data_IF_578340796834
#
_entry.id   IF_578340796834
#
_cell.length_a   1.000
_cell.length_b   1.000
_cell.length_c   1.000
_cell.angle_alpha   90.00
_cell.angle_beta   90.00
_cell.angle_gamma   90.00
#
_symmetry.space_group_name_H-M   'P 1'
#
loop_
_entity.id
_entity.type
_entity.pdbx_description
1 polymer ?
#
# COMPACT_ATOMS: atom_id res chain seq x y z
N UNK A 1 -22.88 -13.29 8.84
CA UNK A 1 -21.51 -13.58 9.18
C UNK A 1 -20.86 -14.22 8.42
N UNK A 2 -19.56 -13.85 7.71
CA UNK A 2 -18.54 -14.78 7.16
C UNK A 2 -16.96 -14.75 7.72
N UNK A 3 -16.38 -15.48 7.86
CA UNK A 3 -14.70 -15.21 8.33
C UNK A 3 -13.81 -16.10 6.64
N UNK A 4 -13.20 -14.95 7.24
CA UNK A 4 -11.14 -15.79 5.57
C UNK A 4 -10.28 -16.26 6.81
N UNK A 5 -9.98 -17.33 6.89
CA UNK A 5 -8.89 -17.61 7.30
C UNK A 5 -7.41 -17.91 6.09
N UNK A 6 -6.42 -17.42 6.67
CA UNK A 6 -5.06 -17.56 6.34
C UNK A 6 -4.51 -18.65 6.69
N UNK A 7 -4.38 -19.95 6.43
CA UNK A 7 -3.59 -20.89 6.72
C UNK A 7 -4.12 -21.31 8.41
N UNK A 8 -5.20 -21.15 8.40
CA UNK A 8 -6.33 -21.67 9.82
C UNK A 8 -6.14 -20.70 10.83
N UNK A 9 -5.52 -19.25 10.62
CA UNK A 9 -5.89 -18.12 11.34
C UNK A 9 -6.64 -17.24 10.46
N UNK A 10 -7.72 -16.65 11.60
CA UNK A 10 -8.50 -15.53 10.94
C UNK A 10 -7.79 -14.29 10.43
N UNK A 11 -8.39 -13.72 9.41
CA UNK A 11 -7.35 -12.31 8.68
C UNK A 11 -8.67 -11.57 8.29
N UNK A 12 -9.94 -12.00 8.56
CA UNK A 12 -10.89 -11.07 8.58
C UNK A 12 -12.33 -11.15 8.39
N UNK A 13 -13.16 -10.68 8.86
CA UNK A 13 -14.77 -10.97 8.62
C UNK A 13 -15.73 -10.11 8.82
N UNK A 14 -17.02 -10.46 8.52
CA UNK A 14 -17.90 -9.71 7.41
C UNK A 14 -19.27 -10.02 8.16
N UNK A 15 -20.46 -8.78 8.31
CA UNK A 15 -21.84 -9.54 8.37
C UNK A 15 -22.13 -8.77 7.11
N UNK A 16 -23.20 -9.79 6.36
CA UNK A 16 -24.31 -9.56 5.45
C UNK A 16 -25.59 -9.74 6.26
N UNK A 17 -26.38 -8.90 5.30
CA UNK A 17 -27.77 -8.46 5.61
C UNK A 17 -28.74 -9.53 4.26
N UNK A 18 -28.89 -10.87 4.55
CA UNK A 18 -29.90 -11.12 3.33
C UNK A 18 -30.83 -10.48 3.09
N UNK A 19 -31.19 -10.43 1.65
CA UNK A 19 -31.74 -9.32 0.59
C UNK A 19 -31.98 -7.94 0.82
N UNK A 20 -30.45 -7.66 1.53
CA UNK A 20 -29.87 -6.49 1.19
C UNK A 20 -29.06 -5.90 0.36
N UNK A 21 -28.96 -4.91 0.36
CA UNK A 21 -27.55 -4.01 -0.34
C UNK A 21 -27.31 -3.09 0.00
N UNK A 22 -25.45 -3.02 -0.26
CA UNK A 22 -24.46 -1.85 0.08
C UNK A 22 -24.71 -0.76 -0.16
N UNK A 23 -25.49 0.40 0.10
CA UNK A 23 -25.43 1.29 -0.18
C UNK A 23 -24.00 2.35 -0.03
N UNK A 24 -23.13 2.67 -0.46
CA UNK A 24 -21.82 3.84 -0.04
C UNK A 24 -22.31 5.18 -0.71
N UNK A 25 -21.39 6.53 0.34
CA UNK A 25 -21.77 7.35 -0.16
C UNK A 25 -19.89 7.45 -0.56
N UNK A 26 -19.92 7.95 -1.64
CA UNK A 26 -18.22 8.18 -2.28
C UNK A 26 -18.02 9.79 -2.51
N UNK A 27 -19.08 10.31 -1.84
CA UNK A 27 -18.49 12.43 -1.61
C UNK A 27 -19.85 13.35 -2.44
N UNK A 28 -20.34 12.07 -3.50
CA UNK A 28 -21.65 12.50 -4.19
C UNK A 28 -22.51 12.60 -4.16
N UNK A 29 -22.80 12.09 -2.75
CA UNK A 29 -24.45 12.16 -2.28
C UNK A 29 -25.14 13.63 -2.10
N UNK A 30 -26.35 13.71 -2.87
CA UNK A 30 -27.43 14.55 -3.01
C UNK A 30 -28.15 15.06 -1.85
N UNK A 31 -28.82 13.50 -1.64
CA UNK A 31 -30.11 13.32 -0.44
C UNK A 31 -29.57 11.71 0.26
N UNK A 32 -29.55 11.63 1.62
CA UNK A 32 -29.99 10.58 2.06
C UNK A 32 -31.04 9.73 1.90
N UNK A 33 -30.62 8.61 1.87
CA UNK A 33 -31.71 7.31 1.34
C UNK A 33 -31.96 6.23 2.71
N UNK A 34 -33.21 5.88 2.85
CA UNK A 34 -33.47 5.34 4.17
C UNK A 34 -32.35 4.25 4.49
N UNK A 35 -32.39 3.72 5.33
CA UNK A 35 -31.14 2.42 5.39
C UNK A 35 -30.73 2.13 6.93
N UNK A 36 -30.47 0.77 7.42
CA UNK A 36 -29.97 0.32 8.45
C UNK A 36 -28.51 0.77 8.32
N UNK A 37 -27.67 1.71 9.57
CA UNK A 37 -26.47 1.77 9.45
C UNK A 37 -25.94 0.68 9.17
N UNK A 38 -24.22 0.60 8.72
CA UNK A 38 -23.44 -0.15 8.91
C UNK A 38 -22.23 -0.04 8.47
N UNK A 39 -20.82 -0.43 8.53
CA UNK A 39 -19.69 -0.62 8.10
C UNK A 39 -19.15 -0.97 6.80
N UNK A 40 -18.96 -0.74 5.91
CA UNK A 40 -18.23 -1.86 4.63
C UNK A 40 -17.34 -2.35 5.28
N UNK A 41 -16.78 -3.75 5.24
CA UNK A 41 -15.89 -4.16 5.83
C UNK A 41 -14.15 -4.50 4.78
N UNK A 42 -13.86 -3.83 3.99
CA UNK A 42 -12.34 -3.86 3.46
C UNK A 42 -11.90 -2.64 3.62
N UNK A 43 -12.63 -1.43 3.43
CA UNK A 43 -11.96 0.17 4.07
C UNK A 43 -12.88 0.50 5.21
N UNK A 44 -13.94 0.07 5.70
CA UNK A 44 -14.13 0.31 7.11
C UNK A 44 -15.29 1.48 6.87
N UNK A 45 -15.80 1.66 5.34
CA UNK A 45 -16.44 3.36 5.36
C UNK A 45 -17.63 2.83 5.83
N UNK A 46 -18.51 4.17 6.10
CA UNK A 46 -19.64 4.51 6.79
C UNK A 46 -20.43 3.88 5.44
N UNK A 47 -21.47 3.01 5.64
CA UNK A 47 -22.64 2.66 4.77
C UNK A 47 -23.70 2.61 4.97
N UNK A 48 -24.84 1.91 3.98
CA UNK A 48 -26.35 1.61 4.56
C UNK A 48 -26.64 0.18 3.93
N UNK A 49 -27.33 -0.36 4.57
CA UNK A 49 -28.62 -1.88 4.39
C UNK A 49 -29.06 -1.01 3.98
N UNK A 50 -29.56 -1.32 2.55
CA UNK A 50 -30.71 -0.62 1.37
C UNK A 50 -31.66 -2.33 1.28
N UNK A 51 -32.66 -1.94 1.08
CA UNK A 51 -33.83 -3.13 0.31
C UNK A 51 -33.43 -3.19 -1.15
N UNK A 52 -33.58 -4.28 -2.06
CA UNK A 52 -33.63 -3.92 -3.27
C UNK A 52 -34.05 -2.84 -4.23
N UNK A 53 -35.87 -2.98 -3.73
CA UNK A 53 -36.81 -1.82 -4.00
C UNK A 53 -36.39 -0.63 -3.78
N UNK A 54 -35.30 -0.07 -3.23
CA UNK A 54 -34.52 1.05 -3.36
C UNK A 54 -33.76 1.46 -4.02
N UNK A 55 -32.86 0.18 -5.05
CA UNK A 55 -31.43 0.90 -5.45
C UNK A 55 -31.36 1.91 -6.16
N UNK A 56 -32.47 1.63 -7.27
CA UNK A 56 -32.50 2.70 -8.00
C UNK A 56 -33.00 4.22 -7.41
N UNK A 57 -33.19 4.79 -6.59
CA UNK A 57 -33.31 5.84 -5.37
C UNK A 57 -31.99 6.09 -4.98
N UNK A 58 -31.58 4.96 -4.69
CA UNK A 58 -30.11 5.19 -3.53
C UNK A 58 -28.99 5.82 -4.97
N UNK A 59 -28.77 5.15 -6.27
CA UNK A 59 -28.00 5.55 -7.00
C UNK A 59 -28.56 6.49 -7.83
N UNK A 60 -30.00 7.32 -7.96
CA UNK A 60 -30.17 8.59 -8.32
C UNK A 60 -29.75 9.74 -7.27
N UNK A 61 -29.80 9.75 -5.94
CA UNK A 61 -29.19 10.25 -5.04
C UNK A 61 -27.98 10.24 -4.99
N UNK A 62 -26.42 9.35 -5.91
CA UNK A 62 -25.47 9.45 -5.78
C UNK A 62 -24.79 8.53 -5.11
N UNK A 63 -25.48 7.55 -4.58
CA UNK A 63 -24.99 6.44 -3.85
C UNK A 63 -24.02 5.35 -4.42
N UNK A 64 -22.93 4.46 -4.09
CA UNK A 64 -22.48 3.57 -5.14
C UNK A 64 -22.95 2.36 -4.55
N UNK A 65 -24.38 1.41 -5.29
CA UNK A 65 -25.01 0.42 -4.26
C UNK A 65 -24.60 -0.89 -5.20
N UNK A 66 -23.65 -1.72 -4.19
CA UNK A 66 -23.33 -2.88 -4.66
C UNK A 66 -24.22 -4.13 -3.87
N UNK A 67 -24.56 -5.73 -4.38
CA UNK A 67 -24.92 -7.00 -3.85
C UNK A 67 -23.61 -7.71 -2.86
N UNK A 68 -24.15 -8.22 -1.76
CA UNK A 68 -23.37 -9.11 -1.17
C UNK A 68 -22.19 -9.49 -1.50
N UNK A 69 -22.93 -9.72 -2.99
CA UNK A 69 -21.87 -10.89 -3.32
C UNK A 69 -20.02 -9.83 -3.50
N UNK A 70 -20.48 -8.84 -4.41
CA UNK A 70 -19.82 -7.64 -4.43
C UNK A 70 -18.83 -7.37 -3.33
N UNK A 71 -19.42 -7.69 -2.26
CA UNK A 71 -19.00 -6.72 -0.84
C UNK A 71 -18.15 -8.26 -0.40
N UNK A 72 -18.95 -9.01 -0.68
CA UNK A 72 -17.56 -10.44 0.02
C UNK A 72 -16.36 -10.46 -1.50
N UNK A 73 -16.38 -10.59 -2.49
CA UNK A 73 -15.73 -10.40 -3.35
C UNK A 73 -14.59 -9.56 -3.31
N UNK A 74 -14.78 -8.22 -2.72
CA UNK A 74 -13.69 -7.03 -2.46
C UNK A 74 -13.42 -6.78 -1.53
N UNK A 75 -13.80 -7.18 -0.70
CA UNK A 75 -13.17 -7.56 0.56
C UNK A 75 -12.36 -8.96 1.16
N UNK A 76 -12.67 -10.04 -0.08
CA UNK A 76 -11.73 -10.92 0.03
C UNK A 76 -10.45 -10.10 -1.18
N UNK A 77 -10.71 -9.70 -1.65
CA UNK A 77 -9.43 -9.05 -2.53
C UNK A 77 -8.38 -8.13 -1.69
N UNK A 78 -9.27 -7.39 -0.96
CA UNK A 78 -8.10 -6.81 0.09
C UNK A 78 -7.45 -7.36 0.72
N UNK A 79 -7.90 -7.98 1.28
CA UNK A 79 -7.48 -9.13 2.02
C UNK A 79 -6.25 -9.86 1.63
N UNK A 80 -6.85 -10.46 0.33
CA UNK A 80 -5.54 -11.02 -0.48
C UNK A 80 -4.47 -9.90 -0.81
N UNK A 81 -4.11 -8.61 -1.46
CA UNK A 81 -3.81 -7.75 -1.16
C UNK A 81 -2.88 -7.29 0.04
N UNK A 82 -3.75 -7.20 1.46
CA UNK A 82 -3.08 -7.05 2.29
C UNK A 82 -1.88 -7.58 2.80
N UNK A 83 -2.20 -9.74 2.28
CA UNK A 83 -1.51 -10.37 3.22
C UNK A 83 -0.78 -10.98 1.92
N UNK A 84 -0.46 -10.77 1.05
CA UNK A 84 -0.01 -11.09 -0.50
C UNK A 84 1.11 -11.33 -0.47
N UNK A 85 2.47 -10.49 0.12
CA UNK A 85 3.60 -11.02 1.11
C UNK A 85 3.54 -12.45 1.64
N UNK A 86 2.69 -12.85 2.90
CA UNK A 86 2.56 -13.89 3.51
C UNK A 86 2.18 -15.25 2.18
N UNK A 87 1.57 -14.87 1.32
CA UNK A 87 0.86 -15.74 0.15
C UNK A 87 2.59 -16.28 -0.67
N UNK A 88 3.19 -15.40 -1.10
CA UNK A 88 4.52 -15.46 -1.98
C UNK A 88 5.93 -16.10 -0.74
N UNK A 89 5.83 -17.91 -1.32
CA UNK A 89 6.49 -18.60 -1.20
C UNK A 89 7.82 -18.84 -1.50
N UNK A 90 8.61 -19.59 -1.61
CA UNK A 90 9.90 -19.75 -2.52
C UNK A 90 9.16 -20.68 -3.87
N UNK A 91 8.28 -21.50 -3.56
CA UNK A 91 7.90 -22.08 -4.93
C UNK A 91 6.51 -21.20 -6.01
N UNK A 92 6.44 -20.22 -5.70
CA UNK A 92 5.19 -19.32 -6.41
C UNK A 92 6.54 -18.56 -6.73
N UNK A 93 7.60 -18.40 -6.47
CA UNK A 93 8.73 -17.46 -7.03
C UNK A 93 9.31 -17.89 -7.73
N UNK A 94 9.59 -19.30 -7.93
CA UNK A 94 10.28 -20.25 -8.74
C UNK A 94 9.46 -20.33 -9.89
N UNK A 95 7.81 -20.68 -9.84
CA UNK A 95 6.90 -21.16 -10.92
C UNK A 95 6.62 -19.69 -12.10
N UNK A 96 7.03 -18.23 -11.07
CA UNK A 96 7.15 -16.74 -11.70
C UNK A 96 8.13 -16.78 -12.51
N UNK A 97 9.32 -17.05 -12.15
CA UNK A 97 10.67 -17.43 -12.65
C UNK A 97 10.60 -18.53 -13.46
N UNK A 98 9.81 -19.31 -13.51
CA UNK A 98 10.34 -19.81 -14.59
C UNK A 98 9.10 -19.55 -16.05
N UNK A 99 8.02 -19.00 -15.54
CA UNK A 99 7.29 -18.58 -16.91
C UNK A 99 7.85 -17.38 -17.05
N UNK A 100 8.52 -16.92 -16.14
CA UNK A 100 9.47 -15.86 -17.38
C UNK A 100 10.57 -16.04 -18.12
N UNK A 101 11.16 -17.16 -17.58
CA UNK A 101 12.54 -17.78 -18.00
C UNK A 101 11.64 -18.31 -19.95
N UNK A 102 10.33 -18.80 -19.89
CA UNK A 102 10.37 -19.17 -21.45
C UNK A 102 9.96 -17.89 -22.43
N UNK A 103 9.91 -16.56 -22.16
CA UNK A 103 10.02 -15.50 -23.27
C UNK A 103 11.25 -14.77 -23.00
N UNK A 104 12.25 -14.76 -21.75
CA UNK A 104 13.17 -14.34 -21.20
C UNK A 104 14.06 -15.04 -20.74
N UNK A 105 15.18 -15.76 -21.12
CA UNK A 105 15.76 -16.94 -20.11
C UNK A 105 16.71 -16.38 -20.00
N UNK A 106 17.74 -15.39 -20.78
CA UNK A 106 18.54 -14.73 -20.24
C UNK A 106 18.58 -13.38 -19.25
N UNK A 107 17.70 -12.78 -18.98
CA UNK A 107 17.27 -12.55 -17.63
C UNK A 107 17.64 -13.16 -16.14
N UNK A 108 17.43 -14.66 -16.49
CA UNK A 108 17.36 -15.34 -15.50
C UNK A 108 18.26 -15.87 -15.46
N UNK A 109 18.87 -16.66 -16.48
CA UNK A 109 20.36 -16.96 -16.11
C UNK A 109 21.69 -16.03 -15.62
N UNK A 110 21.45 -14.48 -15.82
CA UNK A 110 22.26 -13.99 -15.90
C UNK A 110 22.14 -13.41 -13.91
N UNK A 111 20.80 -13.91 -13.62
CA UNK A 111 20.27 -13.51 -11.98
C UNK A 111 20.32 -14.71 -10.96
N UNK A 112 20.05 -15.65 -11.35
CA UNK A 112 19.77 -16.52 -10.54
C UNK A 112 20.24 -18.37 -11.59
N UNK A 113 21.33 -19.13 -10.49
CA UNK A 113 21.83 -19.06 -9.04
C UNK A 113 22.92 -17.93 -8.60
N UNK A 114 23.34 -17.10 -10.08
CA UNK A 114 24.45 -16.82 -9.66
C UNK A 114 25.06 -15.74 -8.86
N UNK A 115 23.83 -14.51 -9.27
CA UNK A 115 23.89 -13.97 -8.22
C UNK A 115 23.24 -13.30 -6.89
N UNK A 116 22.16 -14.23 -7.11
CA UNK A 116 21.06 -14.17 -6.31
C UNK A 116 20.32 -15.13 -6.11
N UNK A 117 20.26 -15.92 -5.12
CA UNK A 117 19.11 -17.51 -5.06
C UNK A 117 17.54 -16.43 -5.00
N UNK A 118 16.53 -17.39 -5.17
CA UNK A 118 15.20 -17.17 -5.02
C UNK A 118 14.56 -16.92 -3.92
N UNK A 119 15.22 -17.84 -2.84
CA UNK A 119 15.22 -16.96 -1.24
C UNK A 119 15.31 -15.54 -1.65
N UNK A 120 16.33 -14.86 -1.94
CA UNK A 120 16.70 -13.50 -1.80
C UNK A 120 15.76 -12.89 -2.97
N UNK A 121 15.69 -13.71 -3.87
CA UNK A 121 14.34 -12.66 -4.79
C UNK A 121 13.13 -12.56 -4.31
N UNK A 122 12.92 -13.55 -3.41
CA UNK A 122 11.70 -13.58 -2.91
C UNK A 122 11.55 -12.55 -1.76
N UNK A 123 12.59 -12.44 -1.01
CA UNK A 123 12.50 -11.48 -0.24
C UNK A 123 12.61 -9.70 -0.88
N UNK A 124 13.04 -9.71 -1.68
CA UNK A 124 13.14 -8.38 -2.20
C UNK A 124 11.29 -8.31 -3.13
N UNK A 125 10.80 -9.17 -3.38
CA UNK A 125 9.27 -9.20 -3.69
C UNK A 125 8.41 -8.91 -3.05
N UNK A 126 9.06 -9.82 -1.34
CA UNK A 126 8.06 -9.53 -0.36
C UNK A 126 8.15 -8.41 0.12
N UNK A 127 9.63 -7.48 0.32
CA UNK A 127 9.37 -6.00 0.56
C UNK A 127 8.48 -5.05 -0.38
N UNK A 128 8.45 -5.28 -1.69
CA UNK A 128 7.55 -4.95 -2.87
C UNK A 128 6.30 -5.39 -2.15
N UNK A 129 5.62 -6.07 -1.84
CA UNK A 129 4.34 -6.47 -1.98
C UNK A 129 3.58 -6.54 -0.43
N UNK A 130 4.16 -6.07 0.82
CA UNK A 130 4.03 -5.58 1.84
C UNK A 130 4.13 -4.29 1.63
N UNK A 131 4.47 -3.52 0.99
CA UNK A 131 4.14 -1.50 0.44
C UNK A 131 3.39 -2.12 -0.40
N UNK A 132 2.32 -2.82 -1.08
CA UNK A 132 1.42 -3.04 -2.31
C UNK A 132 1.95 -2.57 -3.60
N UNK A 133 3.10 -2.62 -3.65
CA UNK A 133 4.06 -2.57 -5.08
C UNK A 133 3.58 -3.52 -5.95
N UNK A 134 3.12 -3.43 -7.16
CA UNK A 134 2.94 -4.40 -7.89
C UNK A 134 4.36 -5.69 -8.41
N UNK A 135 4.25 -6.48 -8.11
CA UNK A 135 5.08 -7.42 -9.11
C UNK A 135 4.81 -7.95 -10.24
N UNK A 136 4.04 -7.52 -11.09
CA UNK A 136 3.55 -7.64 -12.05
C UNK A 136 4.49 -7.88 -13.46
N UNK A 137 5.53 -6.56 -13.06
CA UNK A 137 6.63 -6.39 -14.64
C UNK A 137 7.70 -6.88 -13.58
N UNK A 138 8.11 -8.35 -13.75
CA UNK A 138 8.33 -9.47 -13.23
C UNK A 138 9.88 -8.88 -14.16
N UNK A 139 10.01 -9.25 -15.51
CA UNK A 139 11.08 -8.28 -16.27
C UNK A 139 11.90 -7.42 -15.50
N UNK A 140 11.44 -6.43 -15.84
CA UNK A 140 11.76 -5.25 -14.96
C UNK A 140 12.85 -5.57 -13.53
N UNK A 141 11.98 -5.76 -12.78
CA UNK A 141 12.29 -6.46 -11.36
C UNK A 141 13.71 -7.44 -11.55
N UNK A 142 13.83 -8.60 -12.02
CA UNK A 142 14.75 -9.51 -12.32
C UNK A 142 16.19 -8.20 -12.93
N UNK A 143 15.73 -7.53 -14.15
CA UNK A 143 16.84 -6.83 -14.75
C UNK A 143 17.39 -6.14 -13.72
N UNK A 144 16.82 -4.93 -13.24
CA UNK A 144 17.49 -4.30 -11.55
C UNK A 144 18.07 -5.24 -11.33
N UNK A 145 17.67 -6.23 -10.29
CA UNK A 145 18.30 -7.15 -8.99
C UNK A 145 19.32 -7.19 -10.18
N UNK A 146 19.80 -7.85 -11.02
CA UNK A 146 20.90 -8.34 -11.99
C UNK A 146 22.16 -7.14 -12.34
N UNK A 147 21.32 -5.66 -12.34
CA UNK A 147 22.73 -4.60 -12.51
C UNK A 147 23.00 -4.18 -10.65
N UNK A 148 22.85 -4.78 -10.18
CA UNK A 148 22.83 -4.23 -8.56
C UNK A 148 23.35 -5.29 -7.58
N UNK A 149 22.57 -6.65 -7.75
CA UNK A 149 23.18 -7.56 -6.80
C UNK A 149 24.59 -7.72 -6.99
N UNK A 150 25.33 -7.50 -7.53
CA UNK A 150 27.12 -7.49 -7.70
C UNK A 150 28.20 -6.43 -6.52
N UNK A 151 27.17 -5.52 -6.23
CA UNK A 151 27.50 -4.57 -5.34
C UNK A 151 26.66 -4.63 -4.03
N UNK A 152 25.27 -4.76 -3.82
CA UNK A 152 24.32 -4.68 -2.95
C UNK A 152 23.67 -6.04 -2.53
N UNK A 153 24.02 -6.55 -0.94
CA UNK A 153 23.54 -8.14 -0.98
C UNK A 153 22.16 -8.45 0.02
N UNK A 154 21.90 -6.91 0.63
CA UNK A 154 21.17 -6.52 1.07
C UNK A 154 19.55 -6.51 0.43
N UNK A 155 18.12 -7.55 0.82
CA UNK A 155 17.44 -7.54 0.09
C UNK A 155 16.16 -6.27 0.06
N UNK A 156 16.48 -5.90 1.07
CA UNK A 156 15.62 -4.25 1.41
C UNK A 156 16.29 -3.41 0.77
N UNK A 157 17.39 -3.35 0.61
CA UNK A 157 18.21 -1.99 -0.47
C UNK A 157 18.09 -2.25 -1.64
N UNK A 158 17.95 -3.37 -2.04
CA UNK A 158 17.52 -4.01 -3.65
C UNK A 158 16.02 -3.82 -3.56
N UNK A 159 15.26 -4.06 -2.60
CA UNK A 159 13.91 -3.43 -3.30
C UNK A 159 13.77 -2.32 -3.29
N UNK A 160 14.54 -1.03 -2.79
CA UNK A 160 14.53 0.01 -2.77
C UNK A 160 15.05 0.49 -4.99
N UNK A 161 15.94 0.25 -5.05
CA UNK A 161 16.17 0.00 -6.38
C UNK A 161 15.29 0.09 -7.18
N UNK A 162 15.00 -1.58 -6.68
CA UNK A 162 13.11 -1.76 -7.72
C UNK A 162 12.52 -1.05 -7.77
N UNK A 163 12.40 -0.59 -6.87
CA UNK A 163 11.02 0.51 -6.75
C UNK A 163 11.20 1.91 -7.18
N UNK A 164 12.81 2.37 -7.32
CA UNK A 164 12.84 3.34 -8.18
C UNK A 164 12.73 3.24 -9.78
N UNK A 165 13.10 1.63 -10.02
CA UNK A 165 12.81 1.11 -11.85
C UNK A 165 11.45 0.85 -12.06
N UNK A 166 10.41 1.17 -10.93
CA UNK A 166 9.14 1.34 -11.00
C UNK A 166 8.59 2.38 -10.52
N UNK A 167 9.25 3.32 -10.63
CA UNK A 167 8.31 4.72 -10.46
C UNK A 167 7.17 5.36 -11.20
N UNK A 168 7.25 4.53 -12.25
CA UNK A 168 6.07 5.28 -13.34
C UNK A 168 4.61 4.27 -12.83
N UNK A 169 4.62 2.54 -11.91
CA UNK A 169 3.84 2.23 -11.48
C UNK A 169 3.52 2.90 -9.83
N UNK A 170 4.39 2.75 -9.52
CA UNK A 170 4.23 3.38 -7.89
C UNK A 170 3.28 4.93 -7.78
N UNK A 171 3.64 5.51 -8.85
CA UNK A 171 3.01 7.03 -9.17
C UNK A 171 1.82 6.55 -9.25
N UNK A 172 1.53 6.02 -10.40
CA UNK A 172 0.10 5.53 -11.13
C UNK A 172 -0.64 5.21 -9.66
N UNK A 173 -0.52 4.05 -8.80
CA UNK A 173 -1.05 3.81 -7.81
C UNK A 173 -1.05 5.30 -6.68
N UNK A 174 -0.62 6.28 -6.20
CA UNK A 174 -1.18 7.24 -6.01
C UNK A 174 -1.90 8.69 -6.84
N UNK A 175 -1.74 8.51 -7.83
CA UNK A 175 -2.10 9.62 -8.65
C UNK A 175 -3.68 9.77 -8.34
N UNK A 176 -4.14 10.88 -8.49
CA UNK A 176 -5.52 11.28 -8.78
C UNK A 176 -6.19 10.90 -10.01
N UNK A 177 -7.30 11.03 -10.27
CA UNK A 177 -7.69 11.02 -11.36
C UNK A 177 -7.58 12.44 -12.11
N UNK A 178 -7.75 13.28 -11.69
CA UNK A 178 -6.67 14.75 -12.46
C UNK A 178 -5.40 14.41 -12.93
N UNK A 179 -4.89 13.54 -12.42
CA UNK A 179 -3.32 12.98 -12.99
C UNK A 179 -2.65 13.97 -11.60
N UNK A 180 -2.62 14.29 -10.63
CA UNK A 180 -2.15 14.62 -9.65
C UNK A 180 -1.63 14.11 -8.45
N UNK A 181 -0.59 13.81 -8.02
CA UNK A 181 0.22 13.33 -7.21
C UNK A 181 0.46 14.10 -5.80
N UNK A 182 -0.86 14.13 -5.15
CA UNK A 182 -1.03 14.72 -3.73
C UNK A 182 -0.12 14.01 -2.84
N UNK A 183 0.47 14.32 -2.03
CA UNK A 183 1.42 14.48 -0.50
C UNK A 183 1.76 15.43 0.19
N UNK A 184 2.09 14.66 1.44
CA UNK A 184 2.39 15.60 2.75
C UNK A 184 4.38 15.37 2.68
N UNK A 185 4.69 16.65 3.11
CA UNK A 185 6.24 16.31 3.16
C UNK A 185 6.45 16.60 4.49
N UNK A 186 7.75 16.59 4.98
CA UNK A 186 8.15 16.33 6.42
C UNK A 186 8.97 17.48 6.37
N UNK A 187 9.08 18.14 7.74
CA UNK A 187 9.94 19.40 8.24
C UNK A 187 11.07 18.88 8.10
N UNK A 188 12.47 20.20 7.55
CA UNK A 188 13.47 19.32 7.56
C UNK A 188 13.63 19.12 9.08
N UNK A 189 13.40 19.44 10.08
CA UNK A 189 13.86 19.67 11.28
C UNK A 189 13.49 17.71 11.51
N UNK A 190 12.10 17.43 11.52
CA UNK A 190 11.36 16.36 11.49
C UNK A 190 12.48 15.09 10.73
N UNK A 191 12.63 15.64 9.34
CA UNK A 191 13.48 14.57 8.69
C UNK A 191 14.71 14.39 9.46
N UNK A 192 14.94 15.11 9.16
CA UNK A 192 16.76 15.00 10.39
C UNK A 192 16.82 14.35 11.69
N UNK A 193 16.08 14.81 12.18
CA UNK A 193 15.38 13.25 13.46
C UNK A 193 15.18 12.03 13.50
N UNK A 194 14.11 12.06 11.98
CA UNK A 194 13.61 10.54 11.89
C UNK A 194 15.16 9.67 11.75
N UNK A 195 15.76 10.68 10.28
CA UNK A 195 16.97 10.07 9.76
C UNK A 195 17.70 9.51 10.96
N UNK A 196 17.97 10.38 11.52
CA UNK A 196 19.53 10.60 12.20
C UNK A 196 19.07 9.38 13.58
N UNK A 197 17.63 8.98 13.85
CA UNK A 197 17.30 7.54 14.70
C UNK A 197 17.20 6.23 14.02
N UNK A 198 17.58 6.26 12.29
CA UNK A 198 17.48 4.92 11.60
C UNK A 198 18.49 4.54 12.17
N UNK A 199 18.11 3.07 12.52
CA UNK A 199 19.12 2.02 12.79
C UNK A 199 19.19 1.07 12.21
N UNK A 200 20.17 0.48 11.65
CA UNK A 200 20.33 -0.64 10.99
C UNK A 200 20.44 -1.96 11.74
N UNK A 201 19.44 -2.88 11.62
CA UNK A 201 19.14 -4.31 12.34
C UNK A 201 19.18 -5.81 11.36
N UNK A 202 19.45 -6.44 11.69
CA UNK A 202 19.80 -7.89 10.97
C UNK A 202 18.39 -8.01 10.32
N UNK A 203 16.98 -7.36 10.46
CA UNK A 203 15.67 -7.44 10.11
C UNK A 203 15.77 -6.04 9.02
N UNK A 204 16.46 -5.46 8.48
CA UNK A 204 16.72 -4.42 8.21
C UNK A 204 16.75 -2.80 8.93
N UNK A 205 16.51 -2.08 8.43
CA UNK A 205 16.42 -0.56 9.03
C UNK A 205 14.78 -0.59 9.39
N UNK A 206 15.21 0.21 10.80
CA UNK A 206 14.23 0.90 11.84
C UNK A 206 14.15 2.21 12.41
N UNK A 207 13.45 2.46 12.71
CA UNK A 207 13.28 4.15 13.45
C UNK A 207 13.03 3.69 15.28
N UNK A 208 14.40 3.73 15.60
CA UNK A 208 14.71 4.03 17.11
C UNK A 208 14.10 4.74 18.42
N UNK A 209 12.80 5.34 18.05
CA UNK A 209 12.57 6.55 18.24
C UNK A 209 11.98 6.24 19.91
N UNK A 210 12.40 7.74 20.54
CA UNK A 210 11.62 7.35 22.21
C UNK A 210 10.24 7.41 21.90
N UNK A 211 9.75 6.75 23.34
CA UNK A 211 8.01 6.42 23.10
C UNK A 211 7.61 7.71 23.20
N UNK A 212 7.56 8.42 23.73
CA UNK A 212 7.11 10.09 23.77
C UNK A 212 6.88 10.74 22.17
N UNK A 213 7.78 10.62 22.13
CA UNK A 213 8.51 11.60 20.18
C UNK A 213 7.45 10.68 18.95
N UNK A 214 7.47 9.26 19.64
CA UNK A 214 7.20 8.34 18.78
C UNK A 214 5.15 8.81 18.69
N UNK A 215 5.01 8.46 19.75
CA UNK A 215 3.25 8.79 20.29
C UNK A 215 2.97 10.51 19.69
N UNK A 216 3.70 11.35 19.84
CA UNK A 216 3.78 12.61 19.33
C UNK A 216 3.50 12.59 17.78
N UNK A 217 4.58 11.80 16.52
CA UNK A 217 4.44 11.65 15.55
C UNK A 217 2.75 10.34 14.28
N UNK A 218 2.76 9.49 15.78
CA UNK A 218 1.44 9.00 15.35
C UNK A 218 0.25 9.99 15.34
N UNK A 219 0.22 10.82 16.45
CA UNK A 219 -1.06 11.90 16.65
C UNK A 219 -0.91 12.41 15.43
N UNK A 220 -0.25 13.12 15.22
CA UNK A 220 0.70 14.23 14.01
C UNK A 220 -0.41 13.49 12.67
N UNK A 221 0.49 12.27 12.49
CA UNK A 221 -0.11 11.81 11.04
C UNK A 221 -1.39 11.62 10.86
N UNK A 222 -1.80 10.91 12.21
CA UNK A 222 -3.34 10.82 11.90
C UNK A 222 -4.07 11.87 11.64
N UNK A 223 -4.36 13.43 12.52
CA UNK A 223 -4.59 14.58 12.08
C UNK A 223 -4.22 14.88 10.79
N UNK A 224 -3.03 14.39 10.06
CA UNK A 224 -3.07 15.06 8.83
C UNK A 224 -3.78 14.31 7.62
N UNK A 225 -4.13 12.67 8.12
CA UNK A 225 -4.69 11.61 7.29
C UNK A 225 -6.38 12.33 6.52
N UNK A 226 -6.95 13.32 7.95
CA UNK A 226 -8.22 13.72 7.79
C UNK A 226 -8.31 14.74 6.18
N UNK A 227 -7.04 15.45 6.41
CA UNK A 227 -6.35 16.37 4.82
C UNK A 227 -6.77 15.41 3.65
N UNK A 228 -6.41 14.58 3.63
CA UNK A 228 -6.65 13.55 2.37
C UNK A 228 -7.73 13.10 2.32
N UNK A 229 -8.23 12.42 3.21
CA UNK A 229 -10.04 11.54 3.38
C UNK A 229 -10.92 13.37 2.55
N UNK A 230 -10.77 13.98 3.20
CA UNK A 230 -11.62 15.41 2.77
C UNK A 230 -11.88 15.62 1.13
N UNK A 231 -10.50 15.27 0.63
CA UNK A 231 -10.05 15.02 -1.02
C UNK A 231 -10.62 13.39 -1.33
N UNK A 232 -10.47 12.36 -0.86
CA UNK A 232 -10.72 11.06 -1.35
C UNK A 232 -9.56 10.29 -1.99
N UNK A 233 -8.35 10.92 -1.14
CA UNK A 233 -7.04 10.66 -1.77
C UNK A 233 -6.72 9.24 -0.72
N UNK A 234 -5.91 8.38 -0.95
CA UNK A 234 -4.49 7.98 0.18
C UNK A 234 -3.91 8.98 0.75
N UNK A 235 -3.89 8.78 1.93
CA UNK A 235 -2.28 9.48 2.43
C UNK A 235 -1.04 8.86 1.96
N UNK A 236 -0.16 10.17 1.45
CA UNK A 236 1.28 9.68 1.34
C UNK A 236 2.27 10.68 1.21
N UNK A 237 3.15 10.29 2.12
CA UNK A 237 4.57 10.77 2.57
C UNK A 237 5.30 11.04 1.92
N UNK A 238 6.05 12.00 1.57
CA UNK A 238 7.41 12.23 1.04
C UNK A 238 8.39 12.26 1.85
N UNK A 239 9.02 11.28 1.81
CA UNK A 239 10.75 11.07 2.36
C UNK A 239 11.56 11.05 1.57
N UNK A 240 13.12 11.41 2.62
CA UNK A 240 14.37 10.93 1.80
C UNK A 240 15.04 9.85 1.17
N UNK A 241 15.28 9.49 0.75
CA UNK A 241 15.57 7.78 0.16
C UNK A 241 16.20 6.84 1.28
N UNK A 242 16.97 7.71 2.47
CA UNK A 242 17.71 6.86 3.50
C UNK A 242 16.42 6.48 4.33
N UNK A 243 15.31 7.99 4.58
CA UNK A 243 14.54 7.41 6.01
C UNK A 243 13.30 6.94 5.55
N UNK A 244 12.97 6.67 3.65
CA UNK A 244 11.86 5.76 3.19
C UNK A 244 11.49 4.66 3.54
N UNK A 245 12.67 3.69 3.93
CA UNK A 245 12.46 2.02 4.32
C UNK A 245 12.07 1.96 5.94
N UNK A 246 12.26 2.65 6.71
CA UNK A 246 12.62 2.63 8.34
C UNK A 246 11.07 3.38 8.48
N UNK A 247 10.98 4.56 7.69
CA UNK A 247 9.64 5.19 7.48
C UNK A 247 8.39 4.50 7.92
N UNK A 248 8.57 3.89 6.32
CA UNK A 248 7.61 3.08 6.24
C UNK A 248 6.73 1.88 6.63
N UNK A 249 8.33 1.23 7.53
CA UNK A 249 7.39 0.19 8.51
C UNK A 249 6.97 0.63 9.92
N UNK A 250 7.34 1.72 9.94
CA UNK A 250 6.78 2.04 11.05
C UNK A 250 5.54 2.51 10.92
N UNK A 251 5.31 3.47 9.64
CA UNK A 251 4.00 3.21 9.19
C UNK A 251 2.78 2.40 9.22
N UNK A 252 3.66 1.52 8.70
CA UNK A 252 2.62 -0.06 8.15
C UNK A 252 2.15 -0.61 9.80
N UNK A 253 3.00 -0.30 10.73
CA UNK A 253 2.41 -0.89 11.93
C UNK A 253 1.71 0.15 12.90
N UNK A 254 2.28 1.49 13.04
CA UNK A 254 1.31 2.38 13.93
C UNK A 254 0.33 3.14 13.12
N UNK A 255 -0.09 3.58 12.08
CA UNK A 255 -0.76 4.17 10.83
C UNK A 255 -1.10 3.57 9.76
N UNK A 256 -1.71 2.66 9.91
CA UNK A 256 -1.60 1.56 8.62
C UNK A 256 -3.01 2.27 7.48
N UNK A 257 -2.51 2.29 6.24
CA UNK A 257 -3.46 3.26 5.46
C UNK A 257 -2.82 4.42 4.28
N UNK A 258 -1.45 4.47 5.42
CA UNK A 258 -0.50 5.44 4.81
C UNK A 258 0.73 5.08 3.81
N UNK A 259 1.08 5.71 2.41
CA UNK A 259 2.06 5.55 1.48
C UNK A 259 2.96 6.32 1.99
N UNK A 260 4.42 5.77 1.43
CA UNK A 260 5.57 6.58 1.71
C UNK A 260 6.05 6.03 0.80
N UNK A 261 6.51 7.52 -0.43
CA UNK A 261 7.21 7.37 -1.27
C UNK A 261 8.48 8.14 -1.22
N UNK A 262 9.58 8.04 -1.90
CA UNK A 262 10.58 8.60 -2.32
C UNK A 262 10.87 9.75 -3.29
N UNK A 263 11.68 10.84 -3.66
CA UNK A 263 11.62 11.52 -4.70
C UNK A 263 12.17 10.47 -6.10
N UNK A 264 12.57 9.78 -6.02
CA UNK A 264 13.53 9.30 -7.14
C UNK A 264 12.29 7.81 -7.30
N UNK A 265 10.96 7.74 -6.90
CA UNK A 265 10.26 7.49 -7.24
C UNK A 265 8.63 7.76 -7.93
N UNK A 266 8.99 8.96 -7.73
CA UNK A 266 8.13 9.84 -8.66
C UNK A 266 8.09 9.96 -10.28
N UNK A 267 7.43 9.31 -11.45
CA UNK A 267 7.78 9.45 -12.42
C UNK A 267 8.26 10.88 -13.30
N UNK A 268 9.01 10.71 -14.29
CA UNK A 268 9.06 12.53 -14.63
C UNK A 268 7.94 12.72 -15.18
N UNK A 269 8.06 14.31 -15.49
CA UNK A 269 7.05 14.94 -15.70
C UNK A 269 5.51 14.70 -14.46
N UNK A 270 5.49 13.93 -13.38
CA UNK A 270 4.60 14.10 -12.71
C UNK A 270 4.39 15.62 -11.62
N UNK A 271 2.78 16.32 -12.14
CA UNK A 271 2.76 16.98 -11.19
C UNK A 271 2.31 16.43 -9.68
N UNK A 272 3.72 17.27 -8.89
CA UNK A 272 2.96 17.50 -7.35
C UNK A 272 2.49 18.38 -6.83
N UNK A 273 1.46 18.06 -5.30
CA UNK A 273 0.89 19.00 -4.94
C UNK A 273 1.02 18.91 -3.92
N UNK A 274 1.45 19.52 -2.96
CA UNK A 274 1.34 19.44 -1.38
C UNK A 274 0.39 19.82 -0.91
N UNK A 275 -0.15 19.15 0.43
CA UNK A 275 -1.29 18.92 1.34
C UNK A 275 -0.81 19.85 2.77
N UNK A 276 0.61 19.83 2.37
CA UNK A 276 1.50 20.51 3.87
C UNK A 276 2.61 20.12 4.14
N UNK A 277 3.24 20.46 5.45
CA UNK A 277 4.21 19.86 6.20
C UNK A 277 3.87 19.22 7.70
N UNK A 278 4.20 18.21 7.60
CA UNK A 278 4.19 17.97 8.65
C UNK A 278 5.59 17.86 10.18
N UNK A 279 4.81 18.62 10.94
CA UNK A 279 6.47 19.13 11.79
C UNK A 279 5.46 18.52 13.32
N UNK A 280 6.88 18.05 14.24
CA UNK A 280 6.50 17.90 15.49
C UNK A 280 6.92 19.36 16.35
N UNK A 281 5.98 20.12 17.39
CA UNK A 281 6.75 20.66 17.96
C UNK A 281 7.12 20.17 19.25
N UNK A 282 8.74 20.54 19.36
CA UNK A 282 8.88 19.60 20.96
C UNK A 282 8.62 20.18 21.92
#
# INVERSE_FOLDING_TARGET
EYRVLLRGTQIGRGDLKPRYLLAMDPGTVTEPVDGIPTREPSFGLDALWIKEEDRERAQFAGYTVVDLSTVVTTHLTELIKSHAHELLGRQEVQELVDNLAKDYPKVVEELIPNLLTVGQVQQVLVHLLKEQVSIRDLKTILETLADWAPTVKDPERLAEYVRRRLSRAITEKYKSDDGMLVLANLSSELENTLAESVQQTDEGSLLALEPGFAQKLINKLNQFADRFIEKGQTPLILASSHLRPALAKFIERFVPGYGVIAHQEIAPNTRVQSVGVISIDN
#
